data_IF_146004279585
#
_entry.id   IF_146004279585
#
_cell.length_a   1.000
_cell.length_b   1.000
_cell.length_c   1.000
_cell.angle_alpha   90.00
_cell.angle_beta   90.00
_cell.angle_gamma   90.00
#
_symmetry.space_group_name_H-M   'P 1'
#
loop_
_entity.id
_entity.type
_entity.pdbx_description
1 polymer ?
#
# COMPACT_ATOMS: atom_id res chain seq x y z
N UNK A 1 22.73 -0.44 -45.41
CA UNK A 1 21.50 -0.57 -45.19
C UNK A 1 21.27 -1.35 -43.80
N UNK A 2 22.11 -2.13 -43.46
CA UNK A 2 21.75 -2.37 -42.07
C UNK A 2 21.74 -1.37 -41.11
N UNK A 3 22.25 -0.48 -41.00
CA UNK A 3 22.10 0.68 -40.35
C UNK A 3 20.54 1.94 -40.36
N UNK A 4 20.51 1.50 -41.31
CA UNK A 4 19.37 2.45 -41.44
C UNK A 4 17.68 1.66 -41.04
N UNK A 5 17.98 0.00 -40.69
CA UNK A 5 17.75 -0.85 -40.38
C UNK A 5 17.38 -0.61 -38.90
N UNK A 6 18.31 -0.64 -38.52
CA UNK A 6 18.64 -0.32 -37.01
C UNK A 6 18.04 0.62 -36.72
N UNK A 7 17.94 1.77 -37.29
CA UNK A 7 17.88 3.15 -36.76
C UNK A 7 15.83 3.33 -37.16
N UNK A 8 15.32 2.26 -37.66
CA UNK A 8 13.93 2.25 -38.19
C UNK A 8 13.69 1.31 -36.82
N UNK A 9 14.07 0.39 -36.52
CA UNK A 9 13.39 -0.40 -35.44
C UNK A 9 13.75 0.05 -34.35
N UNK A 10 14.70 0.78 -34.11
CA UNK A 10 14.78 1.57 -32.89
C UNK A 10 13.67 2.92 -32.37
N UNK A 11 13.53 3.64 -33.97
CA UNK A 11 12.45 4.25 -33.79
C UNK A 11 10.98 3.50 -33.18
N UNK A 12 10.56 2.68 -33.92
CA UNK A 12 9.51 1.76 -33.56
C UNK A 12 9.37 1.32 -32.26
N UNK A 13 10.36 1.07 -31.50
CA UNK A 13 10.36 0.91 -30.21
C UNK A 13 10.21 2.07 -28.89
N UNK A 14 10.56 3.32 -29.92
CA UNK A 14 9.87 4.26 -29.08
C UNK A 14 8.97 5.13 -29.23
N UNK A 15 8.35 4.62 -30.25
CA UNK A 15 6.47 4.57 -30.38
C UNK A 15 5.94 3.74 -29.60
N UNK A 16 6.51 2.22 -29.22
CA UNK A 16 6.02 1.09 -28.64
C UNK A 16 5.61 2.01 -27.15
N UNK A 17 6.07 2.99 -26.72
CA UNK A 17 6.02 3.41 -25.36
C UNK A 17 3.95 3.99 -25.31
N UNK A 18 3.24 3.35 -25.97
CA UNK A 18 1.82 2.87 -25.83
C UNK A 18 1.65 2.17 -24.62
N UNK A 19 1.57 2.81 -23.41
CA UNK A 19 0.71 1.92 -22.32
C UNK A 19 0.72 0.06 -22.26
N UNK A 20 1.81 -0.05 -21.01
CA UNK A 20 1.03 -0.89 -20.20
C UNK A 20 0.25 -0.60 -19.68
N UNK A 21 -1.09 -0.97 -20.18
CA UNK A 21 -1.97 -1.20 -18.81
C UNK A 21 -1.70 -2.40 -18.43
N UNK A 22 -0.64 -1.96 -17.56
CA UNK A 22 -1.63 -3.06 -16.04
C UNK A 22 -3.03 -2.97 -16.34
N UNK A 23 -3.61 -4.14 -16.62
CA UNK A 23 -4.97 -4.37 -16.44
C UNK A 23 -4.95 -3.95 -14.83
N UNK A 24 -5.06 -2.76 -14.00
CA UNK A 24 -5.23 -3.00 -12.98
C UNK A 24 -6.63 -3.82 -12.68
N UNK A 25 -6.53 -4.83 -12.72
CA UNK A 25 -7.48 -5.89 -12.22
C UNK A 25 -7.62 -5.37 -11.12
N UNK A 26 -7.28 -4.14 -10.31
CA UNK A 26 -7.87 -3.88 -8.84
C UNK A 26 -9.03 -4.70 -8.29
N UNK A 27 -8.46 -6.15 -7.67
CA UNK A 27 -9.47 -7.04 -7.70
C UNK A 27 -10.73 -6.31 -7.14
N UNK A 28 -12.04 -6.53 -7.59
CA UNK A 28 -13.32 -5.64 -7.44
C UNK A 28 -14.08 -6.47 -6.40
N UNK A 29 -12.82 -7.07 -5.04
CA UNK A 29 -13.55 -7.73 -3.68
C UNK A 29 -13.35 -6.42 -3.16
N UNK A 30 -14.08 -6.92 -1.74
CA UNK A 30 -14.01 -6.33 -0.78
C UNK A 30 -12.70 -6.43 -0.02
N UNK A 31 -11.46 -5.93 0.21
CA UNK A 31 -10.36 -6.03 0.99
C UNK A 31 -10.57 -5.64 2.29
N UNK A 32 -10.10 -7.01 3.45
CA UNK A 32 -10.68 -7.01 4.55
C UNK A 32 -9.32 -7.28 5.24
N UNK A 33 -9.37 -6.36 6.64
CA UNK A 33 -7.67 -6.75 7.53
C UNK A 33 -8.38 -6.41 8.92
N UNK A 34 -7.13 -7.20 9.35
CA UNK A 34 -7.53 -7.41 11.00
C UNK A 34 -5.67 -7.03 11.38
N UNK A 35 -5.79 -5.69 12.36
CA UNK A 35 -4.87 -5.56 12.67
C UNK A 35 -4.44 -5.24 14.25
N UNK A 36 -3.69 -6.02 14.77
CA UNK A 36 -3.39 -6.24 16.32
C UNK A 36 -2.15 -6.01 16.82
N UNK A 37 -2.22 -5.40 17.71
CA UNK A 37 -1.10 -4.97 18.65
C UNK A 37 -1.30 -5.74 19.64
N UNK A 38 -0.18 -6.75 20.21
CA UNK A 38 -0.36 -7.49 21.00
C UNK A 38 0.24 -7.22 22.82
N UNK A 39 0.77 -6.13 22.69
CA UNK A 39 1.26 -5.64 23.83
C UNK A 39 0.98 -4.34 24.32
N UNK A 40 1.23 -3.54 25.45
CA UNK A 40 0.79 -2.68 25.94
C UNK A 40 1.78 -1.73 27.16
N UNK A 41 1.52 -1.22 27.28
CA UNK A 41 2.46 0.36 28.23
C UNK A 41 3.80 1.50 27.25
N UNK A 42 4.35 2.13 27.48
CA UNK A 42 4.91 3.07 26.83
C UNK A 42 6.01 2.37 26.67
N UNK A 43 6.44 1.55 26.94
CA UNK A 43 7.94 0.62 26.69
C UNK A 43 7.56 0.24 25.19
N UNK A 44 6.17 -0.46 25.32
CA UNK A 44 6.25 -1.18 23.60
C UNK A 44 5.36 -0.31 22.70
N UNK A 45 5.20 1.62 22.93
CA UNK A 45 4.42 2.32 21.94
C UNK A 45 4.99 1.64 20.26
N UNK A 46 5.78 1.39 20.06
CA UNK A 46 6.05 0.84 18.49
C UNK A 46 5.03 -0.44 18.04
N UNK A 47 4.18 -0.75 18.97
CA UNK A 47 3.20 -2.03 18.65
C UNK A 47 2.16 -1.22 18.45
N UNK A 48 1.65 -0.57 18.97
CA UNK A 48 0.40 0.20 18.46
C UNK A 48 0.90 1.56 17.90
N UNK A 49 2.07 2.25 17.52
CA UNK A 49 2.60 2.95 16.55
C UNK A 49 2.41 2.74 14.95
N UNK A 50 2.82 1.01 15.07
CA UNK A 50 2.97 0.42 13.89
C UNK A 50 1.42 0.43 13.28
N UNK A 51 0.66 -0.26 13.91
CA UNK A 51 -0.63 -0.31 13.78
C UNK A 51 -1.41 0.97 13.16
N UNK A 52 -1.39 1.92 14.03
CA UNK A 52 -2.17 2.93 13.61
C UNK A 52 -1.61 3.60 12.27
N UNK A 53 -0.28 3.03 11.83
CA UNK A 53 0.94 3.08 10.57
C UNK A 53 -0.06 2.72 9.44
N UNK A 54 -0.36 1.25 10.05
CA UNK A 54 -1.36 0.18 8.85
C UNK A 54 -2.22 0.67 8.48
N UNK A 55 -3.29 0.97 9.81
CA UNK A 55 -4.47 1.46 9.43
C UNK A 55 -4.35 2.63 8.53
N UNK A 56 -3.95 4.34 8.83
CA UNK A 56 -3.23 5.15 7.94
C UNK A 56 -3.30 4.70 6.41
N UNK A 57 -2.47 3.81 6.16
CA UNK A 57 -2.38 3.02 4.95
C UNK A 57 -3.14 2.04 4.20
N UNK A 58 -4.17 2.09 4.57
CA UNK A 58 -4.80 0.56 3.92
C UNK A 58 -5.89 1.92 3.86
N UNK A 59 -6.52 3.01 4.87
CA UNK A 59 -7.52 4.33 4.18
C UNK A 59 -7.10 4.49 3.24
N UNK A 60 -5.63 4.86 3.08
CA UNK A 60 -4.87 5.81 1.88
C UNK A 60 -5.09 5.43 0.69
N UNK A 61 -5.06 3.94 0.63
CA UNK A 61 -5.07 3.18 -0.35
C UNK A 61 -6.72 2.32 -0.59
N UNK A 62 -7.51 3.09 -0.01
CA UNK A 62 -8.91 2.52 -0.49
C UNK A 62 -9.92 1.42 0.43
N UNK A 63 -9.16 1.06 1.37
CA UNK A 63 -9.66 -0.34 2.41
C UNK A 63 -10.84 1.07 2.96
N UNK A 64 -11.69 0.39 2.99
CA UNK A 64 -12.95 1.02 4.01
C UNK A 64 -13.13 0.99 5.10
N UNK A 65 -12.74 1.69 5.85
CA UNK A 65 -12.90 1.67 7.07
C UNK A 65 -14.12 0.50 8.27
N UNK A 66 -14.97 0.39 7.62
CA UNK A 66 -16.21 -0.80 8.11
C UNK A 66 -15.46 -2.05 7.81
N UNK A 67 -14.18 -2.07 6.86
CA UNK A 67 -13.64 -3.74 6.24
C UNK A 67 -12.58 -3.76 7.49
N UNK A 68 -11.95 -2.69 8.59
CA UNK A 68 -10.62 -2.64 9.36
C UNK A 68 -11.08 -2.97 10.68
N UNK A 69 -10.48 -4.35 11.26
CA UNK A 69 -10.75 -5.03 12.63
C UNK A 69 -9.23 -4.46 13.46
N UNK A 70 -9.69 -3.69 14.17
CA UNK A 70 -8.36 -2.81 14.94
C UNK A 70 -8.69 -3.66 16.54
N UNK A 71 -7.34 -4.64 16.54
CA UNK A 71 -7.49 -4.72 18.68
C UNK A 71 -5.93 -4.30 19.23
N UNK A 72 -6.18 -3.49 19.74
CA UNK A 72 -4.64 -2.95 20.62
C UNK A 72 -5.25 -2.34 22.08
N UNK A 73 -4.52 -2.66 22.95
CA UNK A 73 -5.22 -1.92 24.19
C UNK A 73 -5.40 -0.28 24.22
N UNK A 74 -5.15 0.46 23.32
CA UNK A 74 -5.52 1.94 23.70
C UNK A 74 -4.78 2.54 24.84
N UNK A 75 -3.78 2.55 25.22
CA UNK A 75 -3.24 3.29 26.14
C UNK A 75 -2.03 4.07 26.20
N UNK A 76 -1.36 4.34 24.82
CA UNK A 76 -0.41 5.03 24.24
C UNK A 76 -0.74 6.86 23.95
N UNK A 77 -1.71 7.09 23.34
CA UNK A 77 -2.46 8.07 23.02
C UNK A 77 -2.61 9.45 24.17
N UNK A 78 -2.75 8.78 25.23
CA UNK A 78 -3.07 9.81 26.11
C UNK A 78 -2.07 9.58 27.45
N UNK A 79 -1.11 8.57 27.03
CA UNK A 79 0.26 8.17 28.04
C UNK A 79 0.79 9.76 28.58
N UNK A 80 0.94 9.49 29.95
CA UNK A 80 1.74 10.61 31.09
C UNK A 80 3.30 10.49 31.06
N UNK A 81 3.72 9.06 30.62
CA UNK A 81 5.40 9.14 30.38
C UNK A 81 6.08 10.28 29.62
#
# INVERSE_FOLDING_TARGET
MKFVLLYLTAIICLIKSEAISTNDENPKGNTWAVLIAGTKDWENYRHQADICHSYHILIENGVKPEHIIVMMYDDIAFNKQ
#
